data_IF_150078097957
#
_entry.id   IF_150078097957
#
_cell.length_a   1.000
_cell.length_b   1.000
_cell.length_c   1.000
_cell.angle_alpha   90.00
_cell.angle_beta   90.00
_cell.angle_gamma   90.00
#
_symmetry.space_group_name_H-M   'P 1'
#
loop_
_entity.id
_entity.type
_entity.pdbx_description
1 polymer ?
#
# COMPACT_ATOMS: atom_id res chain seq x y z
N UNK A 1 -14.89 12.17 5.17
CA UNK A 1 -13.65 11.48 5.49
C UNK A 1 -12.48 11.04 4.18
N UNK A 2 -11.50 11.38 4.49
CA UNK A 2 -10.19 10.14 3.56
C UNK A 2 -10.28 9.46 3.47
N UNK A 3 -10.06 8.26 2.55
CA UNK A 3 -10.51 6.95 2.61
C UNK A 3 -8.74 6.37 2.43
N UNK A 4 -8.65 5.02 2.14
CA UNK A 4 -7.31 4.50 1.62
C UNK A 4 -7.42 4.03 0.31
N UNK A 5 -6.47 3.85 -0.25
CA UNK A 5 -6.24 3.65 -1.70
C UNK A 5 -5.23 2.16 -1.68
N UNK A 6 -5.95 0.87 -2.15
CA UNK A 6 -5.00 -0.13 -2.15
C UNK A 6 -5.13 -0.31 -3.89
N UNK A 7 -3.60 -1.36 -3.60
CA UNK A 7 -2.86 -1.32 -4.59
C UNK A 7 -2.54 -3.50 -5.31
N UNK A 8 -3.32 -4.02 -6.10
CA UNK A 8 -2.80 -4.98 -6.10
C UNK A 8 -2.22 -5.18 -7.43
N UNK A 9 -0.85 -6.49 -7.47
CA UNK A 9 -0.25 -6.45 -8.80
C UNK A 9 -0.28 -7.73 -9.21
N UNK A 10 -0.29 -8.31 -8.31
CA UNK A 10 -0.06 -10.45 -8.60
C UNK A 10 -1.45 -10.71 -8.93
N UNK A 11 -1.12 -11.41 -9.85
CA UNK A 11 -2.25 -12.49 -10.95
C UNK A 11 -2.94 -13.62 -9.46
N UNK A 12 -2.76 -13.89 -8.96
CA UNK A 12 -2.58 -14.97 -8.75
C UNK A 12 -4.20 -15.21 -7.31
N UNK A 13 -4.16 -14.09 -6.40
CA UNK A 13 -5.55 -13.56 -5.53
C UNK A 13 -5.89 -12.74 -5.31
N UNK A 14 -6.54 -12.26 -6.09
CA UNK A 14 -6.82 -10.55 -6.20
C UNK A 14 -8.24 -10.72 -5.49
N UNK A 15 -8.76 -11.48 -5.28
CA UNK A 15 -10.39 -11.81 -4.70
C UNK A 15 -9.97 -11.25 -3.16
N UNK A 16 -8.78 -12.51 -2.36
CA UNK A 16 -8.27 -12.66 -1.19
C UNK A 16 -7.52 -11.37 -0.66
N UNK A 17 -6.80 -10.70 -1.75
CA UNK A 17 -6.07 -9.61 -1.30
C UNK A 17 -7.20 -8.36 -0.96
N UNK A 18 -8.26 -7.99 -1.43
CA UNK A 18 -9.13 -6.96 -1.67
C UNK A 18 -9.79 -7.28 -0.54
N UNK A 19 -10.22 -8.36 0.05
CA UNK A 19 -10.88 -9.07 1.18
C UNK A 19 -10.20 -8.43 2.09
N UNK A 20 -8.66 -9.02 2.36
CA UNK A 20 -8.05 -8.29 3.54
C UNK A 20 -7.64 -7.01 3.26
N UNK A 21 -7.63 -6.36 2.11
CA UNK A 21 -6.95 -4.66 2.50
C UNK A 21 -8.54 -4.12 2.99
N UNK A 22 -10.03 -4.56 2.48
CA UNK A 22 -11.17 -3.97 2.87
C UNK A 22 -11.20 -4.37 4.36
N UNK A 23 -11.15 -5.38 5.28
CA UNK A 23 -11.08 -6.21 6.21
C UNK A 23 -10.08 -4.97 7.57
N UNK A 24 -8.84 -4.88 6.47
CA UNK A 24 -8.13 -3.61 7.26
C UNK A 24 -8.71 -2.22 7.06
N UNK A 25 -9.11 -1.85 6.26
CA UNK A 25 -9.82 -0.55 6.30
C UNK A 25 -10.91 -0.56 7.41
N UNK A 26 -11.85 -1.66 7.38
CA UNK A 26 -12.96 -1.53 8.40
C UNK A 26 -12.48 -1.34 9.58
N UNK A 27 -11.44 -1.99 9.78
CA UNK A 27 -10.81 -2.16 11.56
C UNK A 27 -10.85 -0.95 11.98
N UNK A 28 -10.34 0.18 11.45
CA UNK A 28 -10.55 1.69 11.55
C UNK A 28 -11.65 2.50 11.04
N UNK A 29 -12.94 2.35 10.28
CA UNK A 29 -13.65 2.54 10.05
C UNK A 29 -13.44 3.81 8.39
N UNK A 30 -12.66 3.19 7.83
CA UNK A 30 -11.95 3.90 6.32
C UNK A 30 -12.50 2.96 5.38
N UNK A 31 -13.15 3.75 4.68
CA UNK A 31 -13.53 2.93 3.01
C UNK A 31 -12.53 2.94 2.60
N UNK A 32 -12.02 1.95 1.49
CA UNK A 32 -11.08 1.68 0.38
C UNK A 32 -11.61 1.51 -0.61
N UNK A 33 -10.91 2.25 -1.82
CA UNK A 33 -10.59 1.82 -3.04
C UNK A 33 -9.35 1.19 -3.38
N UNK A 34 -9.78 -0.25 -4.36
CA UNK A 34 -8.89 -0.92 -4.12
C UNK A 34 -8.21 -1.19 -5.82
N UNK A 35 -7.38 -0.94 -6.53
CA UNK A 35 -7.02 -0.88 -7.43
C UNK A 35 -6.23 -2.25 -8.39
N UNK A 36 -6.64 -3.03 -9.33
CA UNK A 36 -5.88 -3.83 -9.66
C UNK A 36 -4.59 -3.13 -10.66
N UNK A 37 -3.88 -3.34 -10.61
CA UNK A 37 -2.40 -2.61 -11.89
C UNK A 37 -1.30 -3.59 -12.08
N UNK A 38 -2.01 -3.83 -13.30
CA UNK A 38 -1.42 -5.26 -14.65
C UNK A 38 0.62 -4.74 -14.34
N UNK A 39 1.11 -3.41 -14.59
CA UNK A 39 1.89 -2.93 -14.66
C UNK A 39 2.00 -1.99 -13.86
N UNK A 40 3.45 -2.32 -12.92
CA UNK A 40 3.60 -1.57 -11.54
C UNK A 40 4.36 -0.04 -11.70
N UNK A 41 4.31 0.36 -12.82
CA UNK A 41 4.70 1.67 -13.54
C UNK A 41 3.60 2.41 -13.43
N UNK A 42 2.57 2.24 -13.39
CA UNK A 42 1.64 3.04 -12.89
C UNK A 42 0.94 3.72 -11.85
N UNK A 43 1.37 2.99 -11.23
CA UNK A 43 1.18 2.90 -9.45
C UNK A 43 1.44 4.80 -9.22
N UNK A 44 2.47 5.25 -9.62
CA UNK A 44 2.93 6.14 -9.31
C UNK A 44 2.27 7.25 -9.84
N UNK A 45 1.43 7.37 -10.87
CA UNK A 45 0.47 7.73 -11.66
C UNK A 45 -0.87 8.22 -10.82
N UNK A 46 -1.33 6.53 -10.75
CA UNK A 46 -2.58 6.50 -9.85
C UNK A 46 -2.53 7.25 -8.14
N UNK A 47 -1.22 7.00 -7.30
CA UNK A 47 -1.01 7.72 -5.99
C UNK A 47 -1.23 9.48 -6.25
N UNK A 48 -0.41 10.05 -7.59
CA UNK A 48 -0.19 11.64 -8.08
C UNK A 48 -1.86 11.74 -8.39
N UNK A 49 -2.60 11.09 -9.39
CA UNK A 49 -3.96 11.73 -9.62
C UNK A 49 -5.00 11.38 -8.63
N UNK A 50 -4.57 10.57 -7.02
CA UNK A 50 -6.01 10.67 -6.37
C UNK A 50 -5.44 10.98 -5.08
N UNK A 51 -4.09 11.26 -4.72
CA UNK A 51 -3.66 11.92 -3.62
C UNK A 51 -4.73 12.79 -2.89
N UNK A 52 -5.52 13.64 -3.00
CA UNK A 52 -6.37 14.30 -2.79
C UNK A 52 -7.72 13.33 -1.61
N UNK A 53 -8.26 12.16 -2.57
CA UNK A 53 -9.16 11.63 -2.03
C UNK A 53 -9.03 10.89 -0.55
N UNK A 54 -7.60 10.35 -0.41
CA UNK A 54 -7.00 9.15 0.27
C UNK A 54 -5.71 9.69 1.15
N UNK A 55 -6.02 9.58 2.54
CA UNK A 55 -5.07 9.67 3.61
C UNK A 55 -3.78 8.55 3.72
N UNK A 56 -4.17 7.52 3.14
CA UNK A 56 -3.35 6.04 3.49
C UNK A 56 -3.40 5.49 1.86
N UNK A 57 -1.73 5.31 1.29
CA UNK A 57 -1.58 4.09 0.60
C UNK A 57 -1.63 2.01 0.83
N UNK A 58 -2.18 1.60 0.53
CA UNK A 58 -2.26 -0.10 1.07
C UNK A 58 -1.34 -0.81 0.04
N UNK A 59 -0.69 -1.93 0.30
CA UNK A 59 -0.17 -2.70 -0.67
C UNK A 59 -0.37 -4.17 0.49
N UNK A 60 -0.64 -4.93 -0.66
CA UNK A 60 -0.76 -6.50 0.38
C UNK A 60 0.68 -7.00 0.99
N UNK A 61 1.87 -7.11 -0.34
CA UNK A 61 2.77 -7.32 0.03
C UNK A 61 3.95 -6.59 -0.42
N UNK A 62 5.67 -6.99 -0.26
CA UNK A 62 6.36 -5.90 -1.13
C UNK A 62 6.53 -6.88 -2.06
N UNK A 63 6.08 -7.83 -2.33
CA UNK A 63 5.98 -8.00 -4.14
C UNK A 63 5.36 -7.24 -4.53
N UNK A 64 4.10 -7.02 -4.50
CA UNK A 64 3.77 -5.71 -5.10
C UNK A 64 4.72 -4.90 -5.78
N UNK A 65 5.81 -4.15 -5.18
CA UNK A 65 6.94 -3.52 -6.08
C UNK A 65 7.70 -4.26 -6.74
N UNK A 66 8.41 -3.56 -7.60
CA UNK A 66 9.09 -4.12 -8.89
C UNK A 66 10.51 -4.31 -8.42
N UNK A 67 11.18 -3.85 -7.38
CA UNK A 67 12.45 -3.85 -6.81
C UNK A 67 12.22 -2.76 -5.16
N UNK A 68 13.57 -2.74 -4.54
CA UNK A 68 13.63 -1.63 -3.21
C UNK A 68 13.34 -0.61 -3.75
N UNK A 69 14.21 0.10 -5.19
CA UNK A 69 14.14 1.20 -5.52
C UNK A 69 12.77 1.83 -5.66
N UNK A 70 11.89 0.76 -6.22
CA UNK A 70 10.68 1.37 -6.64
C UNK A 70 9.74 1.80 -5.00
N UNK A 71 10.02 0.79 -4.16
CA UNK A 71 9.39 0.63 -3.13
C UNK A 71 9.80 2.47 -2.27
N UNK A 72 11.53 2.39 -2.12
CA UNK A 72 11.77 4.04 -1.69
C UNK A 72 11.01 4.75 -2.07
N UNK A 73 10.56 5.12 -3.81
CA UNK A 73 10.32 6.01 -4.02
C UNK A 73 8.88 6.22 -4.03
N UNK A 74 8.00 5.37 -4.25
CA UNK A 74 6.44 4.63 -4.05
C UNK A 74 6.63 5.72 -1.99
N UNK A 75 7.42 5.26 -1.13
CA UNK A 75 6.93 5.69 0.17
C UNK A 75 7.82 7.19 0.19
N UNK A 76 8.43 7.77 -0.59
CA UNK A 76 8.93 9.21 -0.48
C UNK A 76 7.79 9.85 -1.50
N UNK A 77 7.39 9.51 -2.22
CA UNK A 77 6.24 10.05 -2.62
C UNK A 77 4.75 10.57 -2.10
N UNK A 78 4.28 8.89 -1.32
CA UNK A 78 3.09 8.97 -0.11
C UNK A 78 3.80 10.58 0.94
N UNK A 79 4.77 10.29 1.28
CA UNK A 79 5.39 11.68 2.34
C UNK A 79 4.92 13.28 1.61
N UNK A 80 5.73 13.20 -0.03
CA UNK A 80 5.50 14.47 -0.25
C UNK A 80 3.98 14.87 -0.66
N UNK A 81 2.95 13.90 -0.87
CA UNK A 81 1.26 14.33 -0.55
C UNK A 81 1.00 13.43 1.02
N UNK A 82 1.62 14.07 1.92
CA UNK A 82 0.96 13.92 3.53
C UNK A 82 0.45 12.58 2.85
N UNK A 83 0.57 11.54 2.55
CA UNK A 83 0.09 9.95 2.47
C UNK A 83 0.72 9.16 3.82
N UNK A 84 0.28 8.39 4.18
CA UNK A 84 0.49 7.38 4.97
C UNK A 84 0.66 5.93 4.25
N UNK A 85 2.14 5.04 4.15
CA UNK A 85 2.07 3.75 3.68
C UNK A 85 1.94 2.33 4.58
N UNK A 86 1.27 1.47 4.26
CA UNK A 86 1.45 0.30 4.69
C UNK A 86 1.15 -0.61 3.71
N UNK A 87 2.02 -2.19 4.48
CA UNK A 87 1.73 -3.41 3.59
C UNK A 87 1.27 -3.98 4.43
N UNK A 88 0.47 -4.54 4.26
CA UNK A 88 -0.58 -6.01 5.08
C UNK A 88 0.16 -7.27 5.31
N UNK A 89 0.83 -7.67 4.63
CA UNK A 89 1.28 -9.44 4.41
C UNK A 89 2.92 -8.88 5.18
N UNK A 90 2.51 -9.08 6.26
CA UNK A 90 4.20 -9.33 7.23
C UNK A 90 4.13 -10.92 7.53
N UNK A 91 5.21 -11.05 6.89
CA UNK A 91 5.06 -12.87 7.33
C UNK A 91 6.33 -12.56 8.89
N UNK A 92 6.03 -12.16 9.66
CA UNK A 92 6.80 -11.65 10.71
C UNK A 92 5.78 -12.28 11.70
N UNK A 93 6.06 -13.47 12.45
CA UNK A 93 5.28 -13.76 13.75
C UNK A 93 5.28 -13.07 14.73
N UNK A 94 4.86 -11.84 14.61
CA UNK A 94 4.61 -10.54 15.52
C UNK A 94 3.34 -9.04 15.44
N UNK A 95 2.93 -9.57 15.97
CA UNK A 95 1.93 -8.59 16.58
C UNK A 95 1.87 -7.05 16.66
N UNK A 96 2.92 -6.74 15.83
CA UNK A 96 3.36 -5.21 16.19
C UNK A 96 3.65 -4.74 14.55
N UNK A 97 2.93 -4.00 13.87
CA UNK A 97 2.87 -3.04 13.05
C UNK A 97 4.07 -2.47 12.52
N UNK A 98 5.42 -3.04 11.99
CA UNK A 98 6.70 -2.74 11.84
C UNK A 98 6.86 -1.30 10.84
N UNK A 99 7.02 -0.37 11.47
CA UNK A 99 7.06 0.82 10.77
C UNK A 99 8.05 0.75 9.58
N UNK A 100 7.78 1.31 8.43
CA UNK A 100 8.30 1.16 7.09
C UNK A 100 9.70 1.81 7.14
N UNK A 101 9.62 2.99 7.61
CA UNK A 101 11.01 3.70 7.91
C UNK A 101 12.09 2.61 8.60
N UNK A 102 12.33 1.80 9.59
CA UNK A 102 12.87 0.56 10.07
C UNK A 102 13.66 -0.16 9.27
N UNK A 103 12.06 -0.79 8.18
CA UNK A 103 12.42 -1.60 6.76
C UNK A 103 13.94 -1.12 6.03
N UNK A 104 13.70 0.29 6.00
CA UNK A 104 14.65 1.12 4.52
C UNK A 104 15.89 1.76 5.15
N UNK A 105 15.94 1.41 6.65
CA UNK A 105 17.09 1.74 7.16
C UNK A 105 18.07 0.87 7.26
N UNK A 106 17.92 -0.41 7.26
CA UNK A 106 18.22 -1.67 7.81
C UNK A 106 19.23 -2.64 6.11
N UNK A 107 19.17 -1.35 5.32
CA UNK A 107 19.50 -1.93 3.64
C UNK A 107 20.64 -1.03 3.46
#
# INVERSE_FOLDING_TARGET
MKGYLGFITDKNDHESYTESMSNYAKRVNKNIDVVFVKDKKFIEQLIIENHDKYCRVLFYNYEEFSNIKQLQYIFMLCQSYNLELSIIKQDIHSDVAVELSYLLQII
#
